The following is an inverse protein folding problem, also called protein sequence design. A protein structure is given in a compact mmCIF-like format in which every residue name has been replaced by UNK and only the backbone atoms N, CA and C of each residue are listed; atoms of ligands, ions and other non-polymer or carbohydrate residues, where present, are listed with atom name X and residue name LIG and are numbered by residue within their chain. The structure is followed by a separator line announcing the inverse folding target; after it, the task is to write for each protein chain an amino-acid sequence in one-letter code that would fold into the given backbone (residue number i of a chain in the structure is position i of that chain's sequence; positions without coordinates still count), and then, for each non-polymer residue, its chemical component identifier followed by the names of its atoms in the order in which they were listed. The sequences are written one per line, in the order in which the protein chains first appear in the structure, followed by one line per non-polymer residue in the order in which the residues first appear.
data_IF_238409091613
#
_entry.id   IF_238409091613
#
_cell.length_a   1.000
_cell.length_b   1.000
_cell.length_c   1.000
_cell.angle_alpha   90.00
_cell.angle_beta   90.00
_cell.angle_gamma   90.00
#
_symmetry.space_group_name_H-M   'P 1'
#
loop_
_entity.id
_entity.type
_entity.pdbx_description
1 polymer ?
#
# COMPACT_ATOMS: atom_id res chain seq x y z
N UNK A 1 1.98 2.90 3.60
CA UNK A 1 1.89 1.59 3.42
C UNK A 1 0.25 1.37 4.01
N UNK A 2 -0.19 0.92 3.45
CA UNK A 2 -1.80 -0.04 3.65
C UNK A 2 -1.55 -1.10 4.12
N UNK A 3 -2.70 -1.39 5.69
CA UNK A 3 -2.62 -2.91 5.94
C UNK A 3 -3.94 -3.19 5.97
N UNK A 4 -5.32 -3.74 5.03
CA UNK A 4 -6.48 -3.78 5.58
C UNK A 4 -6.57 -5.37 5.33
N UNK A 5 -7.47 -5.91 6.60
CA UNK A 5 -8.17 -7.03 7.46
C UNK A 5 -9.50 -7.10 6.45
N UNK A 6 -9.38 -8.27 6.68
CA UNK A 6 -11.40 -8.67 6.32
C UNK A 6 -11.90 -9.21 7.95
N UNK A 7 -13.01 -9.03 7.75
CA UNK A 7 -14.01 -9.29 9.10
C UNK A 7 -13.05 -10.38 10.25
N UNK A 8 -12.71 -11.92 9.56
CA UNK A 8 -12.59 -12.51 9.64
C UNK A 8 -10.68 -12.22 10.73
N UNK A 9 -10.28 -11.43 9.91
CA UNK A 9 -8.65 -10.98 10.77
C UNK A 9 -7.52 -11.46 9.55
N UNK A 10 -8.46 -11.51 8.59
CA UNK A 10 -6.91 -12.28 7.46
C UNK A 10 -6.60 -10.91 6.86
N UNK A 11 -5.49 -10.58 6.02
CA UNK A 11 -4.78 -9.66 5.56
C UNK A 11 -4.86 -10.03 4.55
N UNK A 12 -5.04 -8.81 3.90
CA UNK A 12 -5.12 -8.65 2.18
C UNK A 12 -3.93 -8.08 1.68
N UNK A 13 -3.30 -9.29 1.07
CA UNK A 13 -1.83 -9.34 0.38
C UNK A 13 -1.80 -9.02 -1.21
N UNK A 14 -1.20 -8.01 -1.38
CA UNK A 14 -0.86 -7.65 -3.22
C UNK A 14 -0.05 -8.63 -3.57
N UNK A 15 0.07 -9.12 -5.06
CA UNK A 15 1.39 -9.26 -5.78
C UNK A 15 1.32 -8.50 -7.00
N UNK A 16 2.43 -7.72 -6.42
CA UNK A 16 2.94 -6.76 -7.79
C UNK A 16 2.45 -6.98 -9.34
N UNK A 17 1.33 -6.02 -9.82
CA UNK A 17 1.71 -6.38 -11.31
C UNK A 17 3.44 -6.35 -11.85
N UNK A 18 3.58 -7.11 -12.79
CA UNK A 18 4.95 -7.47 -12.92
C UNK A 18 4.95 -6.37 -14.23
N UNK A 19 4.57 -5.21 -15.00
CA UNK A 19 4.74 -3.76 -15.41
C UNK A 19 4.85 -2.68 -14.49
N UNK A 20 5.41 -3.17 -13.26
CA UNK A 20 5.48 -2.26 -11.96
C UNK A 20 6.84 -1.75 -12.64
N UNK A 21 7.66 -0.45 -12.24
CA UNK A 21 9.47 -0.64 -12.42
C UNK A 21 9.90 -0.73 -11.29
N UNK A 22 9.13 -0.88 -9.87
CA UNK A 22 10.25 -1.32 -8.92
C UNK A 22 9.72 -2.41 -8.52
N UNK A 23 10.16 -3.26 -8.02
CA UNK A 23 9.64 -4.89 -7.38
C UNK A 23 8.63 -5.38 -8.21
N UNK A 24 8.83 -5.71 -9.63
CA UNK A 24 7.58 -6.37 -10.26
C UNK A 24 7.62 -7.94 -9.60
N UNK A 25 6.08 -8.07 -9.55
CA UNK A 25 5.68 -9.72 -9.26
C UNK A 25 5.57 -9.79 -7.60
N UNK A 26 6.73 -9.60 -7.17
CA UNK A 26 6.68 -9.60 -5.69
C UNK A 26 5.48 -9.04 -4.68
N UNK A 27 5.03 -9.88 -3.96
CA UNK A 27 4.31 -10.11 -2.79
C UNK A 27 4.30 -8.82 -1.62
N UNK A 28 3.38 -8.23 -1.26
CA UNK A 28 3.60 -7.47 -0.44
C UNK A 28 2.20 -6.91 0.47
N UNK A 29 2.32 -6.14 0.91
CA UNK A 29 0.84 -5.46 1.75
C UNK A 29 -0.24 -5.17 0.77
N UNK A 30 -1.19 -4.48 1.00
CA UNK A 30 -2.51 -4.02 0.23
C UNK A 30 -1.87 -3.25 -0.13
N UNK A 31 -1.36 -2.05 -0.06
CA UNK A 31 -1.46 -1.08 -1.08
C UNK A 31 -0.05 -0.62 -0.82
N UNK A 32 0.52 0.02 -1.50
CA UNK A 32 1.84 0.96 -1.02
C UNK A 32 2.06 1.93 -2.60
N UNK A 33 2.25 3.25 -2.13
CA UNK A 33 2.43 4.29 -2.92
C UNK A 33 2.79 5.36 -2.18
N UNK A 34 2.61 6.86 -2.97
CA UNK A 34 3.45 8.15 -2.47
C UNK A 34 2.57 8.93 -2.10
N UNK A 35 2.26 10.37 -1.11
CA UNK A 35 1.14 11.21 -1.34
C UNK A 35 2.17 12.35 -2.45
N UNK A 36 1.18 13.07 -3.14
CA UNK A 36 0.93 13.72 -4.13
C UNK A 36 1.95 15.18 -3.25
N UNK A 37 2.41 15.93 -3.58
CA UNK A 37 3.43 17.76 -3.10
C UNK A 37 1.71 18.11 -2.53
N UNK A 38 1.63 18.41 -1.33
CA UNK A 38 0.51 18.92 -0.32
C UNK A 38 -0.50 18.40 -0.23
N UNK A 39 -0.46 16.67 -0.61
CA UNK A 39 -1.59 15.72 0.10
C UNK A 39 -1.25 15.19 1.20
N UNK A 40 -2.18 15.00 2.18
CA UNK A 40 -2.14 15.12 3.17
C UNK A 40 -1.70 13.07 3.20
N UNK A 41 -1.28 12.67 3.99
CA UNK A 41 -0.75 10.50 3.65
C UNK A 41 -1.95 9.88 3.70
N UNK A 42 -3.13 10.12 4.66
CA UNK A 42 -4.30 9.26 4.67
C UNK A 42 -4.55 9.63 3.32
N UNK A 43 -5.14 10.67 2.73
CA UNK A 43 -6.13 10.85 2.01
C UNK A 43 -5.26 9.98 0.73
N UNK A 44 -3.68 10.06 0.51
CA UNK A 44 -2.90 9.70 -0.31
C UNK A 44 -3.19 8.08 -0.47
N UNK A 45 -3.06 7.60 0.67
CA UNK A 45 -3.65 5.63 1.18
C UNK A 45 -4.99 5.29 0.91
N UNK A 46 -5.97 6.70 1.07
CA UNK A 46 -7.13 5.97 0.02
C UNK A 46 -7.38 5.74 -1.31
N UNK A 47 -6.77 7.17 -1.58
CA UNK A 47 -6.72 7.37 -3.15
C UNK A 47 -5.88 5.94 -3.35
N UNK A 48 -4.83 5.51 -3.40
CA UNK A 48 -3.92 4.57 -4.13
C UNK A 48 -4.55 3.46 -3.32
N UNK A 49 -5.02 2.78 -2.60
CA UNK A 49 -6.02 1.69 -2.36
C UNK A 49 -7.25 1.46 -3.72
N UNK A 50 -8.05 2.92 -3.65
CA UNK A 50 -9.06 2.69 -4.52
C UNK A 50 -8.28 2.80 -5.84
N UNK A 51 -7.25 3.36 -6.14
CA UNK A 51 -6.46 3.31 -8.00
C UNK A 51 -6.20 1.72 -8.14
N UNK A 52 -5.45 1.27 -7.12
CA UNK A 52 -4.65 -0.26 -7.21
C UNK A 52 -5.70 -1.56 -6.88
N UNK A 53 -6.67 -1.33 -5.94
CA UNK A 53 -8.11 -2.38 -5.79
C UNK A 53 -9.19 -2.46 -6.16
N UNK A 54 -9.54 -0.92 -7.01
CA UNK A 54 -10.99 -0.74 -7.21
C UNK A 54 -11.79 -0.09 -6.01
N UNK A 55 -11.43 -0.22 -4.82
CA UNK A 55 -12.02 -0.09 -3.79
C UNK A 55 -11.94 0.97 -2.65
N UNK A 56 -12.48 1.47 -1.79
CA UNK A 56 -11.97 2.44 -0.40
C UNK A 56 -12.21 1.32 0.36
N UNK A 57 -11.34 2.00 1.41
CA UNK A 57 -11.52 1.17 3.15
C UNK A 57 -12.61 1.51 3.73
N UNK A 58 -13.48 0.31 4.12
CA UNK A 58 -14.25 0.62 4.74
C UNK A 58 -14.02 1.44 6.33
N UNK A 59 -12.85 1.02 6.76
CA UNK A 59 -12.39 1.97 8.15
C UNK A 59 -10.26 1.84 7.71
N UNK A 60 -10.02 3.29 8.26
CA UNK A 60 -8.53 3.30 7.35
C UNK A 60 -8.33 3.94 9.45
N UNK A 61 -6.98 3.48 10.13
CA UNK A 61 -6.26 4.63 11.04
C UNK A 61 -5.23 4.05 10.79
N UNK A 62 -4.19 5.20 10.98
CA UNK A 62 -2.82 5.88 11.06
C UNK A 62 -2.43 4.60 12.52
N UNK A 63 -1.24 4.04 12.11
CA UNK A 63 -0.67 3.39 12.94
C UNK A 63 0.64 3.77 13.80
N UNK A 64 1.28 4.39 12.41
CA UNK A 64 2.67 4.98 13.10
C UNK A 64 3.21 5.28 11.74
N UNK A 65 4.65 5.47 12.30
CA UNK A 65 5.55 5.81 10.72
C UNK A 65 6.91 5.10 11.11
N UNK A 66 7.64 4.86 9.82
CA UNK A 66 8.50 4.02 10.16
C UNK A 66 9.68 4.72 8.76
N UNK A 67 10.68 4.54 8.96
CA UNK A 67 12.18 4.99 8.37
C UNK A 67 12.77 4.11 7.81
N UNK A 68 13.13 4.23 6.49
CA UNK A 68 13.78 2.84 5.90
C UNK A 68 14.67 3.59 4.46
N UNK A 69 15.95 2.74 4.49
CA UNK A 69 16.38 2.54 3.34
C UNK A 69 16.36 1.27 2.57
N UNK A 70 16.12 0.74 1.92
CA UNK A 70 15.79 -1.03 1.35
C UNK A 70 16.65 -0.23 -0.36
N UNK A 71 17.99 -0.97 -0.43
CA UNK A 71 18.31 -0.95 -1.67
C UNK A 71 18.37 -2.32 -2.65
N UNK A 72 17.98 -2.41 -3.76
CA UNK A 72 17.40 -3.83 -4.75
C UNK A 72 18.87 -4.21 -5.10
N UNK A 73 19.48 -5.03 -4.92
CA UNK A 73 20.53 -5.35 -6.02
C UNK A 73 20.60 -5.96 -7.28
N UNK A 74 19.36 -6.58 -7.25
CA UNK A 74 19.12 -6.70 -8.45
C UNK A 74 18.43 -5.95 -9.67
N UNK A 75 17.91 -4.78 -9.30
CA UNK A 75 17.59 -3.96 -9.91
C UNK A 75 18.34 -2.47 -10.38
N UNK A 76 19.31 -2.22 -9.00
CA UNK A 76 20.33 -1.13 -8.36
C UNK A 76 19.55 -0.56 -8.25
N UNK A 77 17.90 -0.26 -7.75
CA UNK A 77 17.07 1.22 -7.28
C UNK A 77 17.42 0.87 -6.04
N UNK A 78 16.43 1.57 -5.31
CA UNK A 78 16.40 2.16 -3.57
C UNK A 78 15.65 3.14 -3.29
N UNK A 79 14.58 2.69 -2.59
CA UNK A 79 13.75 2.54 -1.60
C UNK A 79 14.41 3.65 -0.07
N UNK A 80 14.03 5.01 -0.39
CA UNK A 80 14.38 5.81 1.11
C UNK A 80 12.87 6.64 1.35
N UNK A 81 12.68 6.03 2.71
CA UNK A 81 11.18 6.81 2.59
C UNK A 81 10.90 6.98 4.30
N UNK A 82 10.67 8.17 4.50
CA UNK A 82 9.78 8.03 5.58
C UNK A 82 7.96 7.75 5.59
N UNK A 83 7.67 6.57 5.88
CA UNK A 83 6.60 5.71 5.71
C UNK A 83 5.73 5.90 6.91
N UNK A 84 4.51 6.18 6.33
CA UNK A 84 2.78 6.56 6.76
C UNK A 84 2.27 5.37 7.31
N UNK A 85 1.94 4.39 8.18
CA UNK A 85 1.65 3.13 7.84
C UNK A 85 0.09 3.53 8.62
N UNK A 86 -0.55 3.03 7.55
CA UNK A 86 -2.38 3.03 7.80
C UNK A 86 -2.57 1.70 7.73
N UNK A 87 -3.85 0.86 8.98
CA UNK A 87 -4.72 -0.01 9.13
C UNK A 87 -5.89 0.13 8.97
N UNK A 88 -6.88 -0.92 8.29
CA UNK A 88 -8.11 -0.61 8.11
C UNK A 88 -8.98 -2.01 7.75
N UNK A 89 -10.03 -1.69 7.62
CA UNK A 89 -10.80 -2.88 6.69
C UNK A 89 -10.73 -3.24 5.62
N UNK A 90 -10.93 -4.41 4.86
CA UNK A 90 -11.31 -4.04 3.47
C UNK A 90 -12.66 -4.00 3.33
N UNK A 91 -13.58 -3.75 2.46
CA UNK A 91 -15.04 -4.23 1.92
C UNK A 91 -15.37 -5.90 1.86
N UNK A 92 -16.19 -6.27 1.63
CA UNK A 92 -16.93 -7.20 1.27
C UNK A 92 -15.88 -8.27 -0.19
N UNK A 93 -15.82 -7.27 -1.13
CA UNK A 93 -15.77 -7.48 -2.58
C UNK A 93 -14.46 -6.91 -3.14
N UNK A 94 -13.29 -7.45 -3.85
CA UNK A 94 -12.33 -7.01 -4.27
C UNK A 94 -12.33 -7.05 -5.54
N UNK A 95 -12.14 -5.79 -6.22
CA UNK A 95 -11.81 -5.56 -8.00
C UNK A 95 -11.18 -5.06 -8.09
N UNK A 96 -9.21 -5.77 -7.94
CA UNK A 96 -8.13 -5.77 -8.21
C UNK A 96 -7.91 -5.05 -9.84
N UNK A 97 -7.14 -4.99 -10.38
CA UNK A 97 -6.31 -4.39 -11.66
C UNK A 97 -5.75 -5.19 -12.43
#
# INVERSE_FOLDING_TARGET
SVFLFDREGRLLLQRRALGKYHSPGVWSNTCCGHPYPGEAPFAAAARRTFEELGIAPTLLAEAGTVRYNHPDPLSGLVEQEYNHLFVGLAPSELAPD
#
